data_IF_178589898512
#
_entry.id   IF_178589898512
#
_cell.length_a   1.000
_cell.length_b   1.000
_cell.length_c   1.000
_cell.angle_alpha   90.00
_cell.angle_beta   90.00
_cell.angle_gamma   90.00
#
_symmetry.space_group_name_H-M   'P 1'
#
loop_
_entity.id
_entity.type
_entity.pdbx_description
1 polymer ?
#
# COMPACT_ATOMS: atom_id res chain seq x y z
N UNK A 1 0.20 -13.96 -11.94
CA UNK A 1 -0.29 -12.58 -11.48
C UNK A 1 0.29 -11.68 -11.89
N UNK A 2 -0.16 -10.80 -12.71
CA UNK A 2 0.73 -9.64 -13.81
C UNK A 2 1.38 -8.84 -12.95
N UNK A 3 1.09 -8.30 -11.85
CA UNK A 3 1.45 -7.42 -11.01
C UNK A 3 3.43 -7.73 -10.37
N UNK A 4 3.58 -8.96 -10.66
CA UNK A 4 4.94 -10.18 -10.14
C UNK A 4 5.66 -9.81 -11.35
N UNK A 5 5.00 -9.77 -12.54
CA UNK A 5 6.14 -9.88 -14.24
C UNK A 5 6.21 -8.14 -13.86
N UNK A 6 5.56 -7.24 -14.16
CA UNK A 6 5.76 -5.94 -14.04
C UNK A 6 6.63 -5.22 -13.04
N UNK A 7 6.60 -5.52 -12.25
CA UNK A 7 7.21 -5.46 -10.60
C UNK A 7 8.10 -5.94 -10.33
N UNK A 8 9.09 -7.33 -10.47
CA UNK A 8 9.58 -7.86 -10.61
C UNK A 8 9.91 -7.43 -9.14
N UNK A 9 9.31 -7.92 -8.29
CA UNK A 9 9.18 -8.10 -6.94
C UNK A 9 10.25 -8.59 -6.20
N UNK A 10 10.90 -8.69 -5.15
CA UNK A 10 11.76 -9.41 -4.35
C UNK A 10 10.74 -10.44 -3.35
N UNK A 11 10.85 -11.72 -2.47
CA UNK A 11 10.67 -12.59 -2.10
C UNK A 11 10.48 -11.47 -0.63
N UNK A 12 11.01 -10.52 0.02
CA UNK A 12 10.95 -9.89 0.96
C UNK A 12 9.98 -8.59 0.93
N UNK A 13 9.72 -7.99 -0.61
CA UNK A 13 8.57 -6.64 -0.81
C UNK A 13 7.14 -7.24 -0.27
N UNK A 14 6.62 -6.70 0.30
CA UNK A 14 5.27 -7.04 1.19
C UNK A 14 4.11 -6.23 -0.12
N UNK A 15 3.35 -7.24 -0.47
CA UNK A 15 2.40 -6.36 -0.77
C UNK A 15 1.38 -5.93 0.08
N UNK A 16 0.89 -4.34 -0.97
CA UNK A 16 -0.54 -4.03 0.20
C UNK A 16 -1.41 -4.16 -0.30
N UNK A 17 -2.85 -3.74 0.68
CA UNK A 17 -3.75 -3.91 0.66
C UNK A 17 -4.38 -2.61 0.81
N UNK A 18 -4.91 -2.00 -0.17
CA UNK A 18 -5.26 -0.64 -0.36
C UNK A 18 -7.08 -1.06 0.33
N UNK A 19 -7.45 -0.14 1.24
CA UNK A 19 -8.57 -0.38 2.04
C UNK A 19 -9.42 0.64 1.85
N UNK A 20 -10.65 0.98 2.54
CA UNK A 20 -11.35 1.74 2.40
C UNK A 20 -11.47 2.75 3.81
N UNK A 21 -11.69 1.81 4.63
CA UNK A 21 -11.58 2.20 6.41
C UNK A 21 -10.33 0.95 7.52
N UNK A 22 -10.68 2.01 8.76
CA UNK A 22 -10.16 0.98 9.64
C UNK A 22 -11.21 -0.05 9.91
N UNK A 23 -12.37 -0.08 9.45
CA UNK A 23 -13.07 -1.79 9.70
C UNK A 23 -12.60 -2.79 8.79
N UNK A 24 -12.26 -2.22 7.68
CA UNK A 24 -11.84 -3.15 6.51
C UNK A 24 -10.05 -3.82 6.99
N UNK A 25 -9.89 -2.60 7.37
CA UNK A 25 -8.23 -3.07 8.02
C UNK A 25 -8.88 -4.28 8.92
N UNK A 26 -9.12 -4.25 9.78
CA UNK A 26 -9.23 -4.85 11.13
C UNK A 26 -9.78 -6.27 10.63
N UNK A 27 -10.56 -6.61 9.55
CA UNK A 27 -10.79 -8.04 8.84
C UNK A 27 -9.50 -8.77 8.10
N UNK A 28 -8.37 -7.54 7.71
CA UNK A 28 -7.54 -8.14 6.70
C UNK A 28 -5.88 -8.01 7.90
N UNK A 29 -5.61 -7.76 8.93
CA UNK A 29 -4.93 -7.25 9.64
C UNK A 29 -5.17 -7.45 11.28
N UNK A 30 -4.45 -7.85 12.43
CA UNK A 30 -4.71 -7.38 13.45
C UNK A 30 -4.35 -6.39 14.03
N UNK A 31 -5.11 -5.31 14.50
CA UNK A 31 -4.75 -4.55 15.41
C UNK A 31 -5.01 -4.26 16.77
N UNK A 32 -4.03 -4.17 17.45
CA UNK A 32 -4.43 -3.80 18.60
C UNK A 32 -4.43 -2.46 19.28
N UNK A 33 -4.75 -2.20 20.50
CA UNK A 33 -5.26 -1.03 21.17
C UNK A 33 -4.18 0.35 20.87
N UNK A 34 -2.73 0.56 20.67
CA UNK A 34 -2.13 1.01 20.49
C UNK A 34 -2.02 1.19 18.86
N UNK A 35 -1.68 0.38 17.91
CA UNK A 35 -1.56 0.60 16.76
C UNK A 35 -2.74 1.08 16.13
N UNK A 36 -4.32 0.81 16.53
CA UNK A 36 -5.46 1.49 15.90
C UNK A 36 -5.45 2.93 16.41
N UNK A 37 -5.07 2.97 17.97
CA UNK A 37 -4.55 4.53 17.85
C UNK A 37 -3.49 5.27 16.73
N UNK A 38 -2.22 4.17 16.90
CA UNK A 38 -1.36 5.87 15.61
C UNK A 38 -2.33 4.93 14.21
N UNK A 39 -2.88 4.22 13.72
CA UNK A 39 -3.09 4.15 12.44
C UNK A 39 -4.40 5.26 12.70
N UNK A 40 -5.65 5.71 13.33
CA UNK A 40 -6.77 6.55 13.45
C UNK A 40 -5.92 7.91 13.54
N UNK A 41 -4.64 8.12 14.22
CA UNK A 41 -4.30 9.50 13.90
C UNK A 41 -3.48 9.59 13.08
N UNK A 42 -2.92 8.46 11.99
CA UNK A 42 -2.28 9.32 11.39
C UNK A 42 -2.62 8.53 9.59
N UNK A 43 -4.15 8.59 9.41
CA UNK A 43 -4.99 8.36 8.36
C UNK A 43 -5.80 8.85 8.17
N UNK A 44 -6.45 9.39 6.92
CA UNK A 44 -6.38 8.81 5.92
C UNK A 44 -5.18 9.71 5.29
N UNK A 45 -4.08 9.03 4.40
CA UNK A 45 -3.10 9.19 3.54
C UNK A 45 -1.68 8.88 3.63
N UNK A 46 -0.23 9.46 3.66
CA UNK A 46 0.59 9.51 3.29
C UNK A 46 1.42 8.31 4.16
N UNK A 47 0.78 7.09 4.25
CA UNK A 47 1.52 5.89 5.30
C UNK A 47 1.05 4.77 4.70
N UNK A 48 2.11 3.90 4.12
CA UNK A 48 1.81 2.09 4.44
C UNK A 48 2.05 1.76 5.76
N UNK A 49 1.24 0.76 6.31
CA UNK A 49 1.38 0.54 7.49
C UNK A 49 1.78 -1.15 7.40
N UNK A 50 2.72 -1.92 7.72
CA UNK A 50 3.34 -3.31 7.52
C UNK A 50 2.75 -3.80 9.06
N UNK A 51 1.75 -5.02 8.72
CA UNK A 51 0.88 -5.05 9.97
C UNK A 51 0.63 -6.86 10.28
N UNK A 52 0.66 -7.43 11.26
CA UNK A 52 0.73 -9.08 11.33
C UNK A 52 -0.75 -9.29 10.34
N UNK A 53 -1.18 -10.23 9.80
CA UNK A 53 -1.84 -10.30 8.93
C UNK A 53 -2.80 -11.52 9.49
N UNK A 54 -4.01 -11.24 9.67
CA UNK A 54 -5.63 -12.19 9.84
C UNK A 54 -4.79 -13.47 8.44
N UNK A 55 -5.98 -14.80 8.94
CA UNK A 55 -6.26 -15.60 7.71
C UNK A 55 -6.84 -15.06 6.51
N UNK A 56 -7.21 -14.22 6.83
CA UNK A 56 -8.28 -14.05 5.38
C UNK A 56 -7.46 -13.40 4.25
N UNK A 57 -6.26 -12.80 4.83
CA UNK A 57 -4.76 -12.58 3.42
C UNK A 57 -4.53 -13.87 2.95
N UNK A 58 -4.57 -13.99 1.87
CA UNK A 58 -4.37 -15.27 1.13
C UNK A 58 -2.82 -15.65 1.63
N UNK A 59 -2.05 -16.98 1.51
CA UNK A 59 -0.65 -17.22 2.02
C UNK A 59 0.08 -17.01 0.35
N UNK A 60 -0.54 -16.42 -0.76
CA UNK A 60 0.66 -16.38 -1.76
C UNK A 60 0.49 -14.56 -1.68
N UNK A 61 0.12 -13.77 -1.10
CA UNK A 61 0.13 -12.69 -0.97
C UNK A 61 1.36 -11.93 0.35
N UNK A 62 0.66 -12.92 1.25
CA UNK A 62 1.69 -12.41 2.19
C UNK A 62 3.19 -12.58 2.17
N UNK A 63 3.87 -12.01 3.11
CA UNK A 63 5.52 -12.48 3.27
C UNK A 63 5.39 -13.42 3.73
N UNK A 64 5.65 -14.39 3.81
CA UNK A 64 5.70 -16.01 3.79
C UNK A 64 6.72 -16.34 5.33
N UNK A 65 7.76 -15.32 5.33
CA UNK A 65 8.68 -15.64 6.63
C UNK A 65 8.22 -14.98 7.87
N UNK A 66 7.05 -13.50 7.52
CA UNK A 66 6.92 -13.05 8.84
C UNK A 66 5.12 -13.29 8.84
N UNK A 67 4.26 -13.73 8.13
CA UNK A 67 2.71 -13.17 8.26
C UNK A 67 2.79 -11.73 8.16
N UNK A 68 3.38 -11.50 7.59
CA UNK A 68 2.63 -9.43 7.35
C UNK A 68 2.63 -9.02 6.42
N UNK A 69 1.27 -8.24 6.01
CA UNK A 69 1.34 -7.47 5.00
C UNK A 69 0.92 -5.94 5.24
N UNK A 70 1.24 -5.57 3.94
CA UNK A 70 0.81 -4.04 4.30
C UNK A 70 -0.59 -3.39 3.58
N UNK A 71 -0.88 -2.30 4.90
CA UNK A 71 -2.56 -1.86 4.20
C UNK A 71 -1.99 -0.37 4.53
N UNK A 72 -3.07 0.23 3.70
CA UNK A 72 -3.19 1.63 3.31
C UNK A 72 -4.40 2.05 2.87
N UNK A 73 -4.69 3.01 3.74
CA UNK A 73 -5.54 3.62 3.47
C UNK A 73 -5.73 5.38 2.73
N UNK A 74 -6.12 5.15 1.24
CA UNK A 74 -5.72 6.27 0.17
C UNK A 74 -6.95 7.42 0.84
N UNK A 75 -6.15 9.22 0.83
CA UNK A 75 -6.85 10.00 0.42
C UNK A 75 -7.29 10.37 -0.99
N UNK A 76 -6.92 9.84 -1.65
CA UNK A 76 -7.29 10.29 -3.36
C UNK A 76 -9.03 10.03 -3.75
N UNK A 77 -9.71 10.95 -4.04
CA UNK A 77 -11.08 10.32 -4.69
C UNK A 77 -11.51 9.33 -5.38
N UNK A 78 -10.54 9.23 -6.66
CA UNK A 78 -10.34 7.98 -7.32
C UNK A 78 -10.21 6.76 -6.90
N UNK A 79 -9.49 6.90 -6.16
CA UNK A 79 -8.76 5.41 -5.49
C UNK A 79 -9.83 5.40 -4.68
N UNK A 80 -10.70 5.38 -3.62
CA UNK A 80 -11.77 5.97 -2.98
C UNK A 80 -12.96 5.38 -3.27
N UNK A 81 -12.91 5.71 -4.47
CA UNK A 81 -14.38 5.84 -5.41
C UNK A 81 -14.30 4.02 -6.03
N UNK A 82 -12.99 4.07 -6.36
CA UNK A 82 -12.73 2.86 -7.22
C UNK A 82 -13.22 1.32 -6.10
N UNK A 83 -12.55 1.53 -4.45
CA UNK A 83 -12.71 0.53 -3.16
C UNK A 83 -14.05 0.64 -2.89
N UNK A 84 -15.00 1.71 -3.14
CA UNK A 84 -16.53 1.63 -2.80
C UNK A 84 -17.35 0.88 -3.97
N UNK A 85 -16.88 1.26 -5.23
CA UNK A 85 -17.77 0.34 -6.14
C UNK A 85 -17.05 -1.31 -6.21
N UNK A 86 -15.58 -1.44 -5.58
CA UNK A 86 -15.59 -2.51 -5.65
C UNK A 86 -16.32 -3.58 -4.34
N UNK A 87 -16.03 -3.02 -3.61
CA UNK A 87 -16.88 -3.02 -2.23
C UNK A 87 -15.59 -4.14 -1.46
N UNK A 88 -14.48 -3.91 -1.65
CA UNK A 88 -13.51 -5.10 -1.24
C UNK A 88 -12.10 -4.44 -1.12
N UNK A 89 -11.48 -4.77 -0.45
CA UNK A 89 -9.91 -4.29 -0.58
C UNK A 89 -9.55 -4.76 -1.86
N UNK A 90 -8.42 -3.92 -2.26
CA UNK A 90 -8.09 -3.59 -3.68
C UNK A 90 -6.03 -4.66 -3.30
N UNK A 91 -5.45 -5.53 -3.91
CA UNK A 91 -3.80 -5.84 -3.85
C UNK A 91 -3.56 -4.86 -4.78
N UNK A 92 -2.35 -4.08 -3.58
CA UNK A 92 -1.24 -2.95 -4.89
C UNK A 92 -0.20 -2.88 -4.50
N UNK A 93 0.44 -2.42 -5.27
CA UNK A 93 1.88 -1.96 -4.97
C UNK A 93 2.08 -0.68 -5.09
N UNK A 94 3.40 0.16 -4.98
CA UNK A 94 3.42 0.90 -5.77
C UNK A 94 4.15 0.94 -7.11
N UNK A 95 3.98 1.84 -8.17
CA UNK A 95 4.22 1.29 -9.42
C UNK A 95 5.43 1.72 -9.40
N UNK A 96 6.88 1.42 -9.58
CA UNK A 96 7.94 1.89 -9.66
C UNK A 96 9.08 1.12 -10.58
N UNK A 97 8.25 0.68 -11.67
CA UNK A 97 9.47 -0.37 -12.45
C UNK A 97 10.70 -0.52 -12.31
N UNK A 98 10.91 -1.48 -12.82
CA UNK A 98 12.83 -2.13 -13.00
C UNK A 98 13.39 -1.00 -13.30
N UNK A 99 14.29 -0.98 -11.93
CA UNK A 99 15.68 0.21 -12.47
C UNK A 99 15.34 1.77 -12.21
N UNK A 100 14.38 2.42 -11.78
CA UNK A 100 13.66 3.40 -11.26
C UNK A 100 13.76 3.69 -9.95
N UNK A 101 14.14 4.65 -9.79
CA UNK A 101 14.10 5.01 -7.69
C UNK A 101 12.83 5.54 -7.66
N UNK A 102 12.19 6.70 -8.60
CA UNK A 102 10.39 7.00 -8.92
C UNK A 102 9.89 6.38 -9.07
N UNK A 103 8.05 6.69 -8.94
CA UNK A 103 6.59 6.77 -9.40
C UNK A 103 6.91 7.50 -10.91
N UNK A 104 6.38 6.94 -11.47
CA UNK A 104 5.66 7.48 -12.91
C UNK A 104 4.43 8.49 -12.75
N UNK A 105 5.06 9.73 -12.85
CA UNK A 105 3.81 11.09 -12.60
C UNK A 105 2.98 11.27 -13.26
N UNK A 106 2.82 10.82 -15.03
CA UNK A 106 1.93 11.00 -16.05
C UNK A 106 1.11 9.99 -16.82
N UNK A 107 -0.34 9.30 -16.58
CA UNK A 107 -0.58 8.39 -17.27
C UNK A 107 -0.36 8.27 -18.81
N UNK A 108 0.35 9.82 -19.76
CA UNK A 108 0.64 9.04 -21.03
C UNK A 108 1.85 8.42 -21.00
N UNK A 109 3.03 9.03 -20.22
CA UNK A 109 4.15 8.02 -19.36
C UNK A 109 3.92 6.88 -19.51
N UNK A 110 3.13 6.13 -18.33
CA UNK A 110 2.80 5.03 -18.02
C UNK A 110 2.27 3.95 -18.93
N UNK A 111 1.28 4.56 -19.71
CA UNK A 111 0.88 4.29 -21.40
C UNK A 111 1.70 3.75 -22.17
N UNK A 112 2.87 4.64 -21.96
CA UNK A 112 4.02 4.45 -23.41
C UNK A 112 4.78 3.41 -22.97
N UNK A 113 5.04 3.31 -21.33
CA UNK A 113 5.86 2.55 -20.77
C UNK A 113 5.10 0.92 -20.96
N UNK A 114 4.11 0.67 -20.08
CA UNK A 114 3.41 -0.83 -19.67
C UNK A 114 2.26 -0.60 -20.15
N UNK A 115 1.52 0.02 -21.20
CA UNK A 115 0.14 0.56 -21.80
C UNK A 115 -0.71 -1.03 -22.34
N UNK A 116 0.01 -2.02 -22.47
CA UNK A 116 0.46 -3.05 -23.22
C UNK A 116 0.42 -4.64 -22.48
N UNK A 117 0.78 -4.12 -21.05
CA UNK A 117 0.65 -4.92 -20.02
C UNK A 117 -0.03 -4.82 -19.04
N UNK A 118 -1.08 -3.92 -18.75
CA UNK A 118 -2.05 -3.22 -17.90
C UNK A 118 -3.33 -3.67 -18.65
N UNK A 119 -4.74 -4.17 -18.00
CA UNK A 119 -6.03 -3.85 -18.88
C UNK A 119 -6.42 -2.44 -18.43
N UNK A 120 -6.04 -1.65 -17.78
CA UNK A 120 -7.12 -0.42 -17.61
C UNK A 120 -5.86 0.49 -17.41
N UNK A 121 -5.42 1.81 -17.53
CA UNK A 121 -4.69 3.28 -17.06
C UNK A 121 -5.92 4.18 -16.47
N UNK A 122 -5.78 4.57 -15.40
CA UNK A 122 -6.93 5.28 -14.78
C UNK A 122 -5.67 6.61 -14.55
N UNK A 123 -6.50 7.77 -15.54
CA UNK A 123 -5.47 9.35 -15.66
C UNK A 123 -6.23 9.94 -14.52
N UNK A 124 -5.37 10.00 -13.11
CA UNK A 124 -5.22 11.00 -11.79
C UNK A 124 -5.00 12.30 -12.28
N UNK A 125 -4.59 13.07 -13.31
CA UNK A 125 -3.23 14.00 -13.92
C UNK A 125 -2.71 13.63 -13.25
N UNK A 126 -1.59 14.61 -12.45
CA UNK A 126 -0.04 14.72 -12.29
C UNK A 126 -0.46 14.28 -10.94
N UNK A 127 0.70 13.03 -10.32
CA UNK A 127 0.94 12.53 -8.92
C UNK A 127 2.14 12.94 -8.37
N UNK A 128 2.40 12.85 -7.05
CA UNK A 128 3.53 13.33 -6.53
C UNK A 128 4.08 11.82 -6.74
N UNK A 129 5.69 11.99 -7.51
CA UNK A 129 6.39 10.97 -7.49
C UNK A 129 6.77 10.64 -5.88
N UNK A 130 6.77 11.26 -4.79
CA UNK A 130 6.99 10.64 -3.49
C UNK A 130 6.24 9.67 -3.45
N UNK A 131 6.80 8.65 -2.29
CA UNK A 131 6.20 7.12 -1.92
C UNK A 131 5.64 7.93 -0.60
N UNK A 132 4.73 7.10 -0.27
CA UNK A 132 4.13 6.88 0.97
C UNK A 132 5.19 6.46 1.72
N UNK A 133 5.19 7.00 3.40
CA UNK A 133 5.83 6.86 4.68
C UNK A 133 5.63 4.74 5.38
N UNK A 134 6.46 4.21 4.91
CA UNK A 134 6.38 2.87 5.50
C UNK A 134 6.58 2.75 6.70
N UNK A 135 5.47 2.12 7.29
CA UNK A 135 5.91 2.22 9.29
C UNK A 135 5.32 0.47 9.51
N UNK A 136 6.75 0.02 10.23
CA UNK A 136 6.44 -1.71 10.11
C UNK A 136 5.70 -1.49 11.87
N UNK A 137 4.61 -1.83 11.86
CA UNK A 137 3.83 -2.04 13.52
C UNK A 137 3.43 -3.36 13.64
N UNK A 138 4.16 -4.32 13.67
CA UNK A 138 4.02 -6.01 13.82
C UNK A 138 4.54 -5.82 15.31
N UNK A 139 5.38 -4.92 16.02
CA UNK A 139 6.19 -5.01 16.99
C UNK A 139 5.49 -4.38 17.67
N UNK A 140 5.82 -4.46 19.18
CA UNK A 140 5.22 -3.25 20.09
C UNK A 140 5.93 -1.97 19.92
N UNK A 141 7.02 -1.67 19.02
CA UNK A 141 7.39 -0.59 19.45
C UNK A 141 7.28 -0.02 17.44
N UNK A 142 7.15 0.95 17.19
CA UNK A 142 7.15 1.16 15.70
C UNK A 142 8.41 1.41 15.20
N UNK A 143 8.63 0.63 13.96
CA UNK A 143 9.89 0.59 13.37
C UNK A 143 9.67 1.46 11.77
N UNK A 144 10.33 2.39 11.11
CA UNK A 144 9.95 3.21 10.22
C UNK A 144 10.94 2.88 9.53
N UNK A 145 10.48 1.79 8.45
CA UNK A 145 11.29 1.35 7.15
C UNK A 145 11.83 2.34 6.39
N UNK A 146 11.03 3.56 6.12
CA UNK A 146 11.25 4.28 4.55
C UNK A 146 10.43 5.96 5.11
N UNK A 147 11.07 6.79 4.58
CA UNK A 147 10.19 8.58 5.23
C UNK A 147 10.22 9.30 3.68
N UNK A 148 9.12 9.82 3.22
CA UNK A 148 8.63 10.26 1.87
C UNK A 148 7.49 11.31 2.75
N UNK A 149 6.40 11.15 2.54
CA UNK A 149 5.38 12.23 2.39
C UNK A 149 4.57 11.84 3.71
N UNK A 150 5.13 11.14 4.48
CA UNK A 150 4.14 11.25 6.16
C UNK A 150 5.17 11.23 6.84
N UNK A 151 4.93 12.15 7.97
CA UNK A 151 5.61 12.40 9.03
C UNK A 151 6.00 11.20 10.15
N UNK A 152 7.02 11.04 10.75
CA UNK A 152 7.70 10.12 11.66
C UNK A 152 7.42 10.70 13.24
N UNK A 153 6.93 11.69 13.46
CA UNK A 153 6.88 12.34 14.40
C UNK A 153 5.36 11.38 15.57
N UNK A 154 4.70 10.76 14.50
CA UNK A 154 3.64 10.05 15.50
C UNK A 154 3.77 8.62 15.71
N UNK A 155 5.34 8.24 15.66
CA UNK A 155 5.87 7.12 15.14
C UNK A 155 6.97 7.00 16.37
N UNK A 156 7.59 8.05 16.89
CA UNK A 156 8.48 8.01 17.70
C UNK A 156 8.13 8.38 19.14
#
# INVERSE_FOLDING_TARGET
MQIFRLRQLDSRHNFTLMCRDLSEIAEYAYLDNQVFRMIKNSTPGHYTFILRATKEVPRRIMNKKRKKIGIRLPNNPIARDLLAGIGEPLLSTSLILPGEDFAQSSADEIESLIGQQVDLIINGCYLSEKQTTVVDLTESTPNIIGVEMGSTIPFE
#
